data_IF_837844392172
#
_entry.id   IF_837844392172
#
_cell.length_a   1.000
_cell.length_b   1.000
_cell.length_c   1.000
_cell.angle_alpha   90.00
_cell.angle_beta   90.00
_cell.angle_gamma   90.00
#
_symmetry.space_group_name_H-M   'P 1'
#
loop_
_entity.id
_entity.type
_entity.pdbx_description
1 polymer ?
#
# COMPACT_ATOMS: atom_id res chain seq x y z
N UNK A 1 6.08 44.34 -14.69
CA UNK A 1 5.76 43.08 -15.23
C UNK A 1 7.12 42.55 -15.27
N UNK A 2 7.54 40.88 -14.87
CA UNK A 2 8.50 40.32 -14.65
C UNK A 2 9.38 40.48 -16.03
N UNK A 3 10.43 40.23 -16.16
CA UNK A 3 11.38 40.26 -17.28
C UNK A 3 11.09 38.31 -17.67
N UNK A 4 10.22 37.86 -18.81
CA UNK A 4 9.99 36.76 -18.85
C UNK A 4 11.10 36.69 -20.63
N UNK A 5 12.11 35.57 -20.08
CA UNK A 5 13.00 34.76 -21.02
C UNK A 5 12.38 33.46 -21.98
N UNK A 6 12.26 33.49 -22.92
CA UNK A 6 11.33 32.42 -23.24
C UNK A 6 12.38 31.40 -23.52
N UNK A 7 12.28 29.58 -23.33
CA UNK A 7 13.44 28.80 -23.83
C UNK A 7 12.64 27.88 -24.27
N UNK A 8 13.20 26.86 -25.44
CA UNK A 8 13.03 26.05 -25.93
C UNK A 8 12.54 24.93 -25.63
N UNK A 9 13.72 24.46 -24.29
CA UNK A 9 13.77 23.42 -23.72
C UNK A 9 12.78 23.11 -22.34
N UNK A 10 13.52 22.77 -21.73
CA UNK A 10 13.12 22.79 -20.06
C UNK A 10 12.81 24.34 -19.12
N UNK A 11 11.77 25.11 -18.69
CA UNK A 11 12.44 26.19 -18.18
C UNK A 11 13.12 25.52 -16.63
N UNK A 12 14.38 26.43 -16.62
CA UNK A 12 15.09 26.04 -15.47
C UNK A 12 16.10 27.25 -15.02
N UNK A 13 16.25 27.20 -13.41
CA UNK A 13 16.92 28.15 -12.57
C UNK A 13 17.90 27.46 -12.06
N UNK A 14 19.48 28.02 -11.97
CA UNK A 14 20.81 27.87 -11.38
C UNK A 14 20.85 29.10 -10.23
N UNK A 15 20.81 28.86 -9.46
CA UNK A 15 20.81 29.35 -7.93
C UNK A 15 22.45 28.66 -7.62
N UNK A 16 23.18 30.17 -7.43
CA UNK A 16 24.96 29.96 -7.85
C UNK A 16 25.35 29.44 -5.92
N UNK A 17 26.26 28.87 -5.61
CA UNK A 17 26.59 28.24 -4.62
C UNK A 17 27.04 29.51 -4.14
N UNK A 18 27.11 29.67 -2.61
CA UNK A 18 28.14 30.88 -2.09
C UNK A 18 29.35 30.46 -1.30
N UNK A 19 29.14 29.37 -1.38
CA UNK A 19 30.86 28.83 -0.65
C UNK A 19 31.65 28.26 -2.08
N UNK A 20 32.82 27.93 -1.62
CA UNK A 20 34.03 27.42 -2.91
C UNK A 20 33.65 25.88 -3.30
N UNK A 21 33.97 25.54 -4.42
CA UNK A 21 33.10 24.22 -4.39
C UNK A 21 31.78 23.47 -4.07
N UNK A 22 30.95 24.74 -3.59
CA UNK A 22 29.49 24.06 -3.18
C UNK A 22 29.08 24.05 -4.44
N UNK A 23 27.68 23.09 -4.33
CA UNK A 23 26.56 22.79 -5.78
C UNK A 23 25.94 23.83 -5.83
N UNK A 24 25.66 24.25 -7.17
CA UNK A 24 24.54 24.99 -7.04
C UNK A 24 23.22 24.57 -6.78
N UNK A 25 21.66 25.26 -6.48
CA UNK A 25 20.63 24.40 -6.35
C UNK A 25 19.91 24.68 -8.01
N UNK A 26 19.70 23.68 -8.35
CA UNK A 26 18.96 23.37 -9.69
C UNK A 26 17.45 23.25 -9.55
N UNK A 27 16.74 23.90 -10.22
CA UNK A 27 15.21 23.89 -10.60
C UNK A 27 14.89 23.56 -11.54
N UNK A 28 14.50 22.67 -12.44
CA UNK A 28 13.63 22.47 -13.54
C UNK A 28 12.30 21.78 -13.70
N UNK A 29 11.55 22.87 -14.44
CA UNK A 29 10.35 22.63 -14.83
C UNK A 29 10.07 20.88 -15.49
N UNK A 30 9.89 19.97 -15.82
CA UNK A 30 9.56 19.02 -16.59
C UNK A 30 8.34 18.84 -17.14
N UNK A 31 7.42 18.97 -16.58
CA UNK A 31 5.92 18.57 -16.92
C UNK A 31 4.77 19.21 -16.47
N UNK A 32 3.74 19.99 -17.15
CA UNK A 32 2.53 20.40 -17.02
C UNK A 32 1.84 18.96 -16.99
N UNK A 33 1.24 19.25 -15.98
CA UNK A 33 -0.03 18.19 -15.59
C UNK A 33 -1.67 18.26 -15.69
N UNK A 34 -2.13 17.26 -15.92
CA UNK A 34 -4.08 18.02 -16.14
C UNK A 34 -4.63 19.04 -15.01
N UNK A 35 -5.57 19.22 -14.71
CA UNK A 35 -5.99 20.56 -13.80
C UNK A 35 -6.36 19.96 -12.75
N UNK A 36 -6.32 20.26 -10.97
CA UNK A 36 -6.42 19.84 -10.37
C UNK A 36 -5.60 18.35 -9.50
N UNK A 37 -4.02 18.03 -10.52
CA UNK A 37 -3.82 16.53 -10.66
C UNK A 37 -3.08 16.71 -9.07
N UNK A 38 -2.28 18.02 -9.03
CA UNK A 38 -1.60 18.28 -7.84
C UNK A 38 -1.71 17.72 -6.89
N UNK A 39 -2.99 18.67 -6.00
CA UNK A 39 -4.19 17.91 -5.07
C UNK A 39 -4.42 16.64 -5.08
N UNK A 40 -4.78 15.84 -6.15
CA UNK A 40 -5.31 14.79 -6.23
C UNK A 40 -4.18 13.71 -6.07
N UNK A 41 -2.89 14.04 -6.49
CA UNK A 41 -1.55 13.46 -6.41
C UNK A 41 -1.48 13.21 -4.99
N UNK A 42 -1.30 14.66 -4.17
CA UNK A 42 -0.62 14.40 -2.95
C UNK A 42 -1.63 13.84 -2.12
N UNK A 43 -3.23 14.10 -2.06
CA UNK A 43 -3.87 13.44 -1.21
C UNK A 43 -4.08 11.72 -1.71
N UNK A 44 -4.07 10.99 -2.54
CA UNK A 44 -3.97 9.56 -2.83
C UNK A 44 -2.62 9.36 -2.34
N UNK A 45 -1.13 9.84 -2.57
CA UNK A 45 0.18 9.52 -1.89
C UNK A 45 0.08 9.64 -0.35
N UNK A 46 -0.89 10.60 0.12
CA UNK A 46 -0.46 10.69 1.85
C UNK A 46 -1.43 9.72 2.02
N UNK A 47 -2.49 9.22 1.65
CA UNK A 47 -3.36 8.07 2.43
C UNK A 47 -2.51 6.43 2.54
N UNK A 48 -1.70 6.82 1.37
CA UNK A 48 -0.64 5.47 0.97
C UNK A 48 0.56 5.73 2.00
N UNK A 49 1.12 6.40 2.25
CA UNK A 49 2.33 6.77 2.96
C UNK A 49 1.84 6.91 4.59
N UNK A 50 0.51 7.23 4.79
CA UNK A 50 -0.01 7.28 6.45
C UNK A 50 -0.02 5.24 6.79
N UNK A 51 -0.17 4.86 5.54
CA UNK A 51 -0.28 3.26 5.94
C UNK A 51 0.94 2.42 5.81
N UNK A 52 2.10 2.82 5.39
CA UNK A 52 3.34 2.36 5.11
C UNK A 52 4.22 2.47 6.43
N UNK A 53 4.56 0.87 6.24
CA UNK A 53 5.36 0.74 7.42
C UNK A 53 6.45 1.67 8.12
N UNK A 54 6.87 2.34 7.57
CA UNK A 54 8.01 3.14 7.83
C UNK A 54 7.73 4.94 7.89
N UNK A 55 6.59 4.75 8.38
CA UNK A 55 5.79 6.33 7.63
C UNK A 55 6.40 7.08 9.38
N UNK A 56 6.92 8.89 9.21
CA UNK A 56 7.36 9.08 10.18
C UNK A 56 6.51 10.70 9.10
N UNK A 57 5.82 11.28 10.54
CA UNK A 57 5.12 12.31 10.41
C UNK A 57 5.47 14.04 10.94
N UNK A 58 6.87 13.67 11.36
CA UNK A 58 7.65 14.50 12.37
C UNK A 58 7.91 16.01 11.52
N UNK A 59 8.33 17.02 11.71
CA UNK A 59 8.86 18.44 10.50
C UNK A 59 8.14 18.96 10.27
N UNK A 60 6.28 18.47 10.35
CA UNK A 60 5.69 19.13 9.03
C UNK A 60 5.72 18.86 7.87
N UNK A 61 6.61 17.62 7.91
CA UNK A 61 7.15 16.75 6.29
C UNK A 61 6.36 15.21 6.54
N UNK A 62 5.38 14.76 6.37
CA UNK A 62 5.17 13.54 6.48
C UNK A 62 6.15 12.59 5.23
N UNK A 63 6.68 11.71 5.74
CA UNK A 63 7.49 10.46 4.88
C UNK A 63 7.18 9.51 5.18
N UNK A 64 7.97 8.24 3.98
CA UNK A 64 8.02 7.30 4.17
C UNK A 64 9.13 7.02 2.99
N UNK A 65 10.47 5.77 3.86
CA UNK A 65 10.90 4.92 3.14
C UNK A 65 10.29 4.15 2.06
N UNK A 66 10.81 4.11 1.04
CA UNK A 66 10.43 3.11 0.08
C UNK A 66 11.36 2.37 -0.45
N UNK A 67 12.59 2.57 -0.19
CA UNK A 67 13.74 1.60 0.35
C UNK A 67 15.00 2.20 1.19
N UNK A 68 15.53 1.23 1.66
CA UNK A 68 16.81 1.07 3.13
C UNK A 68 17.44 1.23 2.17
N UNK A 69 18.93 1.84 2.28
CA UNK A 69 20.38 1.39 1.74
C UNK A 69 20.76 -0.11 2.34
N UNK A 70 21.17 -0.42 1.94
CA UNK A 70 22.16 -1.75 1.75
C UNK A 70 23.55 -1.94 2.16
N UNK A 71 24.00 -1.65 3.34
CA UNK A 71 25.36 -0.64 3.75
C UNK A 71 26.40 -1.91 3.69
N UNK A 72 25.70 -3.32 3.78
CA UNK A 72 26.66 -5.01 3.70
C UNK A 72 26.82 -5.02 2.89
N UNK A 73 25.77 -4.99 1.51
CA UNK A 73 26.55 -4.97 -0.11
C UNK A 73 26.59 -3.99 -0.85
N UNK A 74 27.02 -2.37 0.46
CA UNK A 74 27.55 -1.75 -0.07
C UNK A 74 26.93 -0.62 -1.33
N UNK A 75 25.63 -0.61 -1.09
CA UNK A 75 24.36 0.24 -1.30
C UNK A 75 23.70 1.14 -0.09
N UNK A 76 24.69 2.54 -0.38
CA UNK A 76 24.45 4.11 0.52
C UNK A 76 22.75 5.04 -0.02
N UNK A 77 22.30 4.00 -0.74
CA UNK A 77 20.96 5.14 -1.41
C UNK A 77 19.99 4.55 -0.47
N UNK A 78 19.06 5.83 -0.64
CA UNK A 78 17.53 5.65 -0.42
C UNK A 78 16.95 6.11 -1.20
N UNK A 79 15.74 6.19 -0.70
CA UNK A 79 14.14 6.49 -1.45
C UNK A 79 12.88 6.91 -0.45
N UNK A 80 12.50 7.81 -0.21
CA UNK A 80 11.37 8.99 0.27
C UNK A 80 10.88 9.13 -0.38
N UNK A 81 9.36 8.98 -0.47
CA UNK A 81 8.46 9.78 -0.40
C UNK A 81 8.30 10.39 0.73
N UNK A 82 7.88 11.96 0.02
CA UNK A 82 7.60 12.89 1.68
C UNK A 82 6.48 13.99 0.44
N UNK A 83 5.66 14.54 1.83
CA UNK A 83 4.56 15.12 1.10
C UNK A 83 5.18 16.43 2.16
N UNK A 84 4.60 17.79 1.39
CA UNK A 84 4.22 19.25 2.50
C UNK A 84 3.04 19.83 2.16
N UNK A 85 2.56 20.29 2.96
CA UNK A 85 0.97 20.46 3.42
C UNK A 85 0.75 22.09 3.21
N UNK A 86 -0.50 22.12 3.33
CA UNK A 86 -1.03 24.09 3.09
C UNK A 86 -0.71 24.17 4.28
N UNK A 87 0.40 24.34 4.94
CA UNK A 87 1.33 24.93 5.91
C UNK A 87 2.64 25.20 5.81
N UNK A 88 2.92 24.47 5.00
CA UNK A 88 4.58 24.14 4.56
C UNK A 88 5.29 23.29 5.50
N UNK A 89 6.33 23.49 5.53
CA UNK A 89 7.20 22.98 6.60
C UNK A 89 7.91 23.76 6.88
N UNK A 90 8.82 23.76 8.17
CA UNK A 90 10.17 24.76 8.73
C UNK A 90 11.41 24.64 7.67
N UNK A 91 11.86 26.10 7.70
CA UNK A 91 13.41 25.59 7.44
C UNK A 91 13.98 25.09 8.22
N UNK A 92 15.05 24.20 7.07
CA UNK A 92 15.96 23.01 7.78
C UNK A 92 17.04 23.00 6.66
N UNK A 93 17.52 22.05 7.28
CA UNK A 93 18.76 21.94 6.38
C UNK A 93 19.09 19.69 6.70
N UNK A 94 20.04 19.59 5.41
CA UNK A 94 20.63 17.97 5.64
C UNK A 94 22.38 18.22 5.51
N UNK A 95 22.39 17.30 6.01
CA UNK A 95 24.03 16.96 5.85
C UNK A 95 24.31 16.67 4.41
N UNK A 96 23.51 15.83 3.73
CA UNK A 96 23.99 14.50 2.57
C UNK A 96 23.07 15.56 1.46
N UNK A 97 23.49 15.02 0.16
CA UNK A 97 23.09 15.69 -1.11
C UNK A 97 22.00 15.26 -1.30
N UNK A 98 20.68 16.16 -2.23
CA UNK A 98 19.07 16.00 -2.38
C UNK A 98 19.04 15.96 -3.63
N UNK A 99 17.93 15.31 -4.45
CA UNK A 99 17.83 14.88 -5.70
C UNK A 99 16.16 14.66 -5.50
N UNK A 100 15.29 15.47 -5.83
CA UNK A 100 13.83 14.97 -5.77
C UNK A 100 13.64 15.27 -6.90
N UNK A 101 12.36 14.88 -7.26
CA UNK A 101 11.61 15.09 -8.14
C UNK A 101 9.93 15.14 -8.03
N UNK A 102 9.41 16.54 -7.64
CA UNK A 102 8.00 16.76 -6.93
C UNK A 102 7.18 17.01 -8.41
N UNK A 103 5.84 17.13 -7.32
CA UNK A 103 4.74 17.50 -8.24
C UNK A 103 3.60 18.72 -7.03
N UNK A 104 3.61 19.82 -7.85
CA UNK A 104 3.62 20.86 -6.82
C UNK A 104 1.86 20.39 -6.61
N UNK A 105 1.07 21.25 -5.94
CA UNK A 105 -0.32 21.36 -5.67
C UNK A 105 -1.20 22.61 -6.85
N UNK A 106 -2.36 22.01 -6.64
CA UNK A 106 -3.10 22.64 -7.70
C UNK A 106 -2.93 24.37 -6.91
N UNK A 107 -2.66 24.70 -6.52
CA UNK A 107 -2.06 26.51 -5.40
C UNK A 107 -0.36 26.65 -6.18
N UNK A 108 0.16 25.64 -7.03
CA UNK A 108 1.49 26.15 -6.71
C UNK A 108 2.22 26.08 -5.69
N UNK A 109 3.61 25.74 -5.78
CA UNK A 109 4.82 25.70 -4.80
C UNK A 109 5.87 26.71 -5.07
N UNK A 110 6.21 27.84 -3.72
CA UNK A 110 7.22 28.54 -3.35
C UNK A 110 8.23 27.84 -2.84
N UNK A 111 9.34 27.75 -3.70
CA UNK A 111 10.37 27.02 -2.97
C UNK A 111 11.49 27.92 -2.13
N UNK A 112 12.07 27.86 -1.75
CA UNK A 112 13.03 29.13 -0.48
C UNK A 112 13.94 28.42 -0.64
N UNK A 113 15.20 29.07 -1.12
CA UNK A 113 16.86 27.95 -0.61
C UNK A 113 17.73 29.54 0.20
N UNK A 114 18.64 29.20 1.05
CA UNK A 114 19.68 30.02 1.37
C UNK A 114 21.03 29.30 1.71
N UNK A 115 21.68 29.46 0.97
CA UNK A 115 23.40 29.40 0.98
C UNK A 115 23.99 30.13 1.46
N UNK A 116 24.55 29.88 3.02
CA UNK A 116 25.22 30.55 4.17
C UNK A 116 26.17 29.82 5.02
N UNK A 117 27.02 30.44 5.25
CA UNK A 117 27.81 29.79 5.83
C UNK A 117 27.78 29.50 7.50
N UNK A 118 27.82 28.34 8.40
CA UNK A 118 27.41 28.94 10.20
C UNK A 118 28.59 29.57 10.60
N UNK A 119 29.86 30.43 10.49
CA UNK A 119 30.29 31.51 10.93
C UNK A 119 29.66 32.78 10.60
N UNK A 120 29.47 33.01 9.03
CA UNK A 120 28.54 34.08 8.73
C UNK A 120 27.10 34.33 8.98
N UNK A 121 26.32 33.39 9.47
CA UNK A 121 25.05 33.25 10.26
C UNK A 121 25.06 33.32 11.81
N UNK A 122 25.91 32.74 12.51
CA UNK A 122 26.26 33.58 13.63
C UNK A 122 26.69 34.56 14.02
N UNK A 123 27.59 35.26 13.19
CA UNK A 123 28.19 36.56 13.41
C UNK A 123 26.93 37.57 12.61
N UNK A 124 26.45 37.50 11.90
CA UNK A 124 25.23 38.23 11.27
C UNK A 124 23.58 37.60 11.35
N UNK A 125 23.27 36.99 11.68
CA UNK A 125 21.62 36.77 11.46
C UNK A 125 21.37 37.09 10.02
N UNK A 126 21.46 38.66 9.85
CA UNK A 126 20.65 39.04 8.78
C UNK A 126 21.30 38.48 7.03
N UNK A 127 22.55 37.49 7.53
CA UNK A 127 23.12 37.65 6.23
C UNK A 127 22.35 36.28 5.33
N UNK A 128 21.57 35.73 6.54
CA UNK A 128 20.12 34.59 6.26
C UNK A 128 19.78 35.27 4.69
N UNK A 129 18.87 36.57 5.18
CA UNK A 129 17.74 36.95 5.05
C UNK A 129 18.46 37.37 3.21
N UNK A 130 19.69 38.03 3.31
CA UNK A 130 20.37 38.35 2.02
C UNK A 130 20.73 37.83 0.98
N UNK A 131 21.17 36.21 1.73
CA UNK A 131 21.06 35.52 0.69
C UNK A 131 19.78 34.30 0.19
N UNK A 132 19.17 34.93 1.19
CA UNK A 132 17.63 34.05 0.96
C UNK A 132 17.22 34.19 -0.60
N UNK A 133 16.74 33.21 -1.57
CA UNK A 133 16.55 33.37 -2.66
C UNK A 133 14.84 32.42 -2.85
N UNK A 134 14.26 32.98 -3.49
CA UNK A 134 13.14 32.02 -3.91
C UNK A 134 12.78 31.92 -5.32
N UNK A 135 12.11 30.51 -5.40
CA UNK A 135 11.66 29.91 -7.21
C UNK A 135 10.30 29.57 -7.15
N UNK A 136 9.51 29.98 -7.65
CA UNK A 136 7.78 30.08 -7.84
C UNK A 136 7.47 28.52 -8.92
N UNK A 137 6.94 27.48 -8.12
CA UNK A 137 6.48 27.02 -9.08
C UNK A 137 5.08 26.82 -9.56
N UNK A 138 4.76 26.95 -10.87
CA UNK A 138 3.36 26.81 -11.27
C UNK A 138 2.54 25.50 -10.71
N UNK A 139 1.41 25.77 -10.85
CA UNK A 139 0.44 24.66 -10.23
C UNK A 139 0.34 23.11 -10.86
N UNK A 140 -0.05 22.15 -10.30
CA UNK A 140 0.16 21.22 -10.95
C UNK A 140 1.30 20.66 -12.00
N UNK A 141 2.41 21.12 -11.67
CA UNK A 141 3.57 20.63 -12.37
C UNK A 141 4.75 20.29 -11.82
N UNK A 142 4.94 18.98 -12.47
CA UNK A 142 6.16 18.49 -12.45
C UNK A 142 7.73 19.01 -12.63
N UNK A 143 8.04 18.58 -11.26
CA UNK A 143 9.36 19.67 -11.34
C UNK A 143 10.53 18.57 -10.69
N UNK A 144 11.86 18.81 -10.66
CA UNK A 144 13.26 18.54 -10.53
C UNK A 144 13.76 19.56 -9.44
N UNK A 145 14.56 18.98 -8.17
CA UNK A 145 15.70 20.00 -7.77
C UNK A 145 16.70 18.75 -7.41
N UNK A 146 17.28 19.83 -7.48
CA UNK A 146 19.05 18.79 -7.38
C UNK A 146 19.92 20.32 -6.13
N UNK A 147 20.11 19.79 -4.51
CA UNK A 147 21.19 20.87 -4.17
C UNK A 147 22.05 20.06 -3.00
N UNK A 148 23.34 20.62 -2.37
CA UNK A 148 24.06 20.22 -2.09
C UNK A 148 24.15 19.94 -0.53
N UNK A 149 24.62 19.02 0.01
CA UNK A 149 24.44 19.31 1.82
C UNK A 149 24.37 20.70 2.26
N UNK A 150 23.92 20.68 3.48
CA UNK A 150 24.31 21.92 4.08
C UNK A 150 23.14 23.39 3.96
N UNK A 151 22.65 23.37 2.55
CA UNK A 151 21.68 24.24 1.77
C UNK A 151 20.52 23.90 2.80
N UNK A 152 20.22 25.58 3.07
CA UNK A 152 19.08 25.91 3.90
C UNK A 152 17.69 25.82 3.12
N UNK A 153 16.44 25.60 3.02
CA UNK A 153 15.58 25.33 2.64
C UNK A 153 14.18 25.35 3.31
N UNK A 154 13.28 25.98 2.56
CA UNK A 154 11.70 25.83 2.56
C UNK A 154 10.88 25.71 1.73
N UNK A 155 9.78 24.98 1.59
CA UNK A 155 8.71 24.36 0.56
C UNK A 155 7.41 24.85 1.55
N UNK A 156 6.37 26.20 0.60
CA UNK A 156 5.28 26.81 0.75
C UNK A 156 4.62 26.20 -0.12
N UNK A 157 3.34 26.53 0.16
CA UNK A 157 2.21 26.34 -1.12
C UNK A 157 2.41 28.05 -1.38
N UNK A 158 2.28 28.34 -2.85
CA UNK A 158 2.45 29.77 -3.60
C UNK A 158 1.38 30.19 -3.19
N UNK A 159 0.23 29.59 -2.73
CA UNK A 159 -1.68 30.45 -2.53
C UNK A 159 -1.71 29.85 -1.39
N UNK A 160 -1.61 30.20 0.26
CA UNK A 160 -2.52 29.84 0.98
C UNK A 160 -3.70 29.88 0.29
N UNK A 161 -4.49 29.39 0.85
CA UNK A 161 -4.99 28.54 2.00
C UNK A 161 -5.57 27.12 2.28
N UNK A 162 -5.21 26.51 1.09
CA UNK A 162 -6.20 25.32 0.87
C UNK A 162 -5.55 24.49 -0.13
N UNK A 163 -4.46 24.42 -0.44
CA UNK A 163 -3.53 23.54 -1.40
C UNK A 163 -2.32 22.92 -0.75
N UNK A 164 -2.07 21.61 -0.66
CA UNK A 164 -0.80 21.53 -0.25
C UNK A 164 0.66 22.73 -1.09
N UNK A 165 1.77 22.37 -0.54
CA UNK A 165 2.44 22.48 -1.74
C UNK A 165 3.26 21.78 -2.65
N UNK A 166 3.45 20.30 -2.31
CA UNK A 166 4.23 19.75 -2.99
C UNK A 166 3.83 17.68 -2.45
N UNK A 167 3.99 16.89 -3.21
CA UNK A 167 4.23 15.66 -2.79
C UNK A 167 6.22 15.42 -3.63
N UNK A 168 7.02 14.37 -3.49
CA UNK A 168 8.08 14.46 -4.08
C UNK A 168 8.29 12.97 -3.76
N UNK A 169 9.44 12.31 -4.63
CA UNK A 169 10.02 11.34 -4.20
C UNK A 169 11.44 11.80 -4.53
N UNK A 170 12.13 11.72 -3.24
CA UNK A 170 13.28 12.15 -2.81
C UNK A 170 14.80 11.06 -2.73
N UNK A 171 15.76 10.90 -3.68
CA UNK A 171 16.48 10.72 -3.45
C UNK A 171 17.71 10.97 -3.25
N UNK A 172 17.96 10.18 -1.66
CA UNK A 172 19.40 10.84 -1.22
C UNK A 172 20.40 9.22 -1.82
N UNK A 173 21.09 10.40 -2.31
CA UNK A 173 22.44 9.63 -3.73
C UNK A 173 23.44 8.83 -2.35
N UNK A 174 23.91 9.10 -1.07
CA UNK A 174 24.28 8.73 0.11
C UNK A 174 24.03 8.84 1.16
N UNK A 175 23.42 8.57 2.41
CA UNK A 175 23.32 8.51 3.21
C UNK A 175 24.07 8.88 4.41
N UNK A 176 24.96 8.11 4.01
CA UNK A 176 26.55 8.31 5.09
C UNK A 176 27.15 9.60 4.66
N UNK A 177 26.90 10.16 3.49
CA UNK A 177 27.38 11.71 3.00
C UNK A 177 26.93 12.89 4.07
N UNK A 178 28.24 13.76 4.44
CA UNK A 178 28.82 14.85 5.34
C UNK A 178 28.92 14.07 6.35
N UNK A 179 28.73 15.27 7.81
CA UNK A 179 29.01 15.27 9.26
C UNK A 179 28.29 14.59 9.57
N UNK A 180 27.86 13.45 10.06
CA UNK A 180 27.42 12.38 10.79
C UNK A 180 27.69 12.35 12.22
N UNK A 181 26.77 12.16 13.12
CA UNK A 181 27.48 11.66 14.50
C UNK A 181 27.05 10.28 14.49
N UNK A 182 28.04 9.76 15.46
CA UNK A 182 28.31 8.23 15.34
C UNK A 182 26.66 7.38 15.83
N UNK A 183 25.81 8.13 16.57
CA UNK A 183 24.75 7.74 16.94
C UNK A 183 23.44 7.43 15.67
N UNK A 184 23.84 9.02 14.72
CA UNK A 184 23.27 9.06 13.20
C UNK A 184 23.70 8.07 11.94
N UNK A 185 25.07 7.95 12.53
CA UNK A 185 25.20 6.79 11.48
C UNK A 185 25.10 4.89 11.56
N UNK A 186 24.75 4.57 12.70
CA UNK A 186 24.30 4.09 13.37
C UNK A 186 23.15 3.60 13.07
N UNK A 187 21.97 4.69 12.69
CA UNK A 187 20.70 4.94 12.57
C UNK A 187 20.53 4.27 11.28
N UNK A 188 21.76 5.04 10.08
CA UNK A 188 21.74 4.81 8.85
C UNK A 188 21.75 3.15 8.18
N UNK A 189 22.85 2.73 9.08
CA UNK A 189 22.97 1.90 8.60
C UNK A 189 22.48 0.64 8.89
N UNK A 190 21.80 0.72 9.73
CA UNK A 190 20.91 -0.31 10.51
C UNK A 190 19.24 0.04 9.77
N UNK A 191 18.94 0.98 8.68
CA UNK A 191 18.29 1.14 7.95
C UNK A 191 16.57 1.82 8.77
N UNK A 192 17.19 3.07 9.90
CA UNK A 192 16.25 3.33 10.42
C UNK A 192 16.66 4.83 10.84
N UNK A 193 17.17 5.38 9.82
CA UNK A 193 17.27 6.82 9.64
C UNK A 193 16.10 7.81 9.07
N UNK A 194 15.23 8.23 9.41
CA UNK A 194 13.83 8.83 8.59
C UNK A 194 14.69 10.47 8.12
N UNK A 195 13.69 10.67 7.47
CA UNK A 195 14.11 12.50 6.70
C UNK A 195 14.26 13.13 8.43
N UNK A 196 13.33 13.24 9.14
CA UNK A 196 13.23 14.43 10.30
C UNK A 196 14.40 13.92 11.26
N UNK A 197 15.14 12.74 11.28
CA UNK A 197 16.38 12.42 12.19
C UNK A 197 18.04 12.58 11.39
N UNK A 198 17.32 13.38 9.88
CA UNK A 198 18.50 14.29 9.12
C UNK A 198 18.02 15.01 8.63
N UNK A 199 17.51 15.79 9.60
CA UNK A 199 17.33 17.54 9.48
C UNK A 199 17.58 18.37 10.94
N UNK A 200 18.40 19.20 10.08
CA UNK A 200 18.87 20.39 11.52
C UNK A 200 17.54 21.60 10.83
N UNK A 201 17.18 22.00 11.85
CA UNK A 201 16.39 23.49 12.10
C UNK A 201 16.79 24.44 12.24
N UNK A 202 16.25 25.85 11.48
CA UNK A 202 16.92 26.57 11.58
C UNK A 202 16.88 27.62 12.93
N UNK A 203 18.20 28.52 13.12
CA UNK A 203 18.58 28.41 14.79
C UNK A 203 17.39 29.94 15.10
N UNK A 204 17.03 29.68 16.21
CA UNK A 204 16.50 30.97 16.68
C UNK A 204 16.00 32.19 16.29
N UNK A 205 17.54 32.58 16.56
CA UNK A 205 17.90 34.05 16.23
C UNK A 205 17.55 34.19 14.43
N UNK A 206 17.66 33.33 13.86
CA UNK A 206 17.60 33.68 12.69
C UNK A 206 16.10 33.32 12.13
N UNK A 207 15.65 32.33 12.57
CA UNK A 207 14.01 32.43 12.77
C UNK A 207 13.06 33.55 12.78
N UNK A 208 13.72 34.05 14.27
CA UNK A 208 12.80 35.30 14.63
C UNK A 208 13.78 36.47 13.51
N UNK A 209 14.79 36.64 13.13
CA UNK A 209 15.03 38.19 12.22
C UNK A 209 14.02 37.65 10.65
N UNK A 210 14.10 36.77 10.00
CA UNK A 210 13.03 36.27 9.01
C UNK A 210 11.47 36.45 9.49
N UNK A 211 10.98 36.14 10.66
CA UNK A 211 9.47 36.84 10.80
C UNK A 211 9.49 38.23 10.42
N UNK A 212 10.47 38.63 11.44
CA UNK A 212 10.42 40.46 11.42
C UNK A 212 10.94 41.04 10.36
N UNK A 213 11.26 40.35 9.34
CA UNK A 213 11.90 40.52 7.77
C UNK A 213 10.47 40.63 7.21
N UNK A 214 9.37 39.18 7.29
CA UNK A 214 8.27 39.49 6.17
C UNK A 214 7.06 40.05 6.92
N UNK A 215 7.16 40.36 8.12
CA UNK A 215 6.38 41.23 8.57
C UNK A 215 6.87 42.92 8.37
N UNK A 216 7.86 42.99 8.11
CA UNK A 216 8.20 44.32 6.76
C UNK A 216 7.67 44.64 5.56
N UNK A 217 7.37 43.33 5.00
CA UNK A 217 7.16 43.12 3.58
C UNK A 217 8.01 43.40 2.83
N UNK A 218 9.37 43.58 2.74
CA UNK A 218 10.53 43.60 2.29
C UNK A 218 10.58 42.39 1.08
N UNK A 219 10.99 42.81 0.20
CA UNK A 219 10.96 41.83 -1.21
C UNK A 219 11.87 41.03 -1.07
N UNK A 220 11.83 39.39 -1.05
CA UNK A 220 12.79 38.54 -1.63
C UNK A 220 13.37 38.40 -3.27
N UNK A 221 14.46 38.11 -3.74
CA UNK A 221 14.46 38.02 -5.48
C UNK A 221 13.80 36.51 -5.48
N UNK A 222 13.28 36.61 -6.61
CA UNK A 222 12.08 35.53 -6.51
C UNK A 222 11.99 35.48 -8.58
N UNK A 223 12.15 34.18 -8.90
CA UNK A 223 12.49 33.95 -10.26
C UNK A 223 11.27 32.70 -9.88
N UNK A 224 10.14 33.10 -11.27
CA UNK A 224 8.68 32.36 -11.59
C UNK A 224 9.42 31.55 -12.71
N UNK A 225 9.34 30.07 -12.32
CA UNK A 225 8.95 29.42 -13.64
C UNK A 225 7.96 28.97 -14.34
N UNK A 226 6.83 28.72 -15.45
CA UNK A 226 6.43 28.94 -15.91
C UNK A 226 6.41 28.09 -17.23
N UNK A 227 4.90 26.76 -17.76
CA UNK A 227 4.79 26.48 -18.76
C UNK A 227 3.68 27.11 -19.20
N UNK A 228 3.56 26.81 -20.25
CA UNK A 228 2.43 27.19 -21.67
C UNK A 228 1.77 28.71 -21.62
N UNK A 229 2.14 29.49 -20.85
CA UNK A 229 2.02 30.56 -20.49
C UNK A 229 3.39 31.90 -19.40
N UNK A 230 3.54 32.78 -20.09
CA UNK A 230 4.61 33.38 -19.08
C UNK A 230 3.98 33.87 -18.27
N UNK A 231 5.05 34.26 -16.95
CA UNK A 231 4.32 34.41 -15.55
C UNK A 231 3.84 35.58 -15.12
N UNK A 232 2.57 36.09 -14.70
CA UNK A 232 1.66 37.11 -14.61
C UNK A 232 0.90 37.08 -15.58
N UNK A 233 1.00 36.95 -17.12
CA UNK A 233 0.02 36.69 -17.74
C UNK A 233 -1.67 36.77 -17.63
N UNK A 234 -2.73 36.89 -18.02
CA UNK A 234 -3.99 37.13 -17.52
C UNK A 234 -4.13 35.70 -18.17
N UNK A 235 -3.97 34.93 -19.32
CA UNK A 235 -4.03 33.54 -19.74
C UNK A 235 -3.64 32.35 -18.74
N UNK A 236 -2.19 32.45 -17.76
CA UNK A 236 -1.57 32.11 -16.62
C UNK A 236 -2.90 32.17 -15.60
N UNK A 237 -3.16 33.33 -15.37
CA UNK A 237 -4.30 33.63 -13.85
C UNK A 237 -5.45 32.82 -14.20
N UNK A 238 -5.93 32.87 -15.63
CA UNK A 238 -7.31 32.41 -15.70
C UNK A 238 -7.01 30.61 -15.43
N UNK A 239 -5.77 30.08 -16.34
CA UNK A 239 -5.78 28.74 -15.69
C UNK A 239 -5.27 28.22 -14.60
N UNK A 240 -4.16 28.61 -13.65
CA UNK A 240 -4.36 28.96 -12.38
C UNK A 240 -5.69 29.00 -11.95
N UNK A 241 -6.81 29.70 -11.87
CA UNK A 241 -8.12 29.68 -11.33
C UNK A 241 -8.78 28.15 -11.45
N UNK A 242 -8.76 27.83 -12.86
CA UNK A 242 -9.32 26.56 -12.84
C UNK A 242 -8.83 25.27 -12.40
N UNK A 243 -7.16 25.48 -12.35
CA UNK A 243 -6.77 24.40 -11.62
C UNK A 243 -6.80 24.17 -9.79
N UNK A 244 -6.99 25.35 -9.39
CA UNK A 244 -7.06 25.99 -7.73
C UNK A 244 -8.55 24.88 -8.09
N UNK A 245 -9.53 25.39 -8.38
CA UNK A 245 -10.86 24.90 -8.22
C UNK A 245 -11.07 23.66 -8.54
N UNK A 246 -9.86 23.17 -9.43
CA UNK A 246 -10.22 21.00 -9.81
C UNK A 246 -9.76 20.42 -8.76
N UNK A 247 -8.80 21.15 -8.09
CA UNK A 247 -7.42 20.82 -6.93
C UNK A 247 -8.35 20.25 -5.88
N UNK A 248 -9.35 20.93 -5.18
CA UNK A 248 -9.96 21.09 -4.49
C UNK A 248 -11.08 19.67 -4.48
N UNK A 249 -11.88 19.53 -6.02
CA UNK A 249 -12.97 18.98 -6.11
C UNK A 249 -12.12 17.61 -6.40
N UNK A 250 -10.84 17.20 -6.96
CA UNK A 250 -10.12 16.03 -7.12
C UNK A 250 -9.64 15.48 -5.87
N UNK A 251 -8.87 16.15 -5.06
CA UNK A 251 -8.56 15.60 -3.58
C UNK A 251 -10.03 15.55 -2.87
N UNK A 252 -10.99 15.71 -2.69
CA UNK A 252 -12.54 15.13 -1.66
C UNK A 252 -12.73 13.91 -2.30
N UNK A 253 -12.57 14.26 -3.75
CA UNK A 253 -13.51 12.81 -4.29
C UNK A 253 -12.11 11.74 -4.37
N UNK A 254 -11.16 11.83 -4.59
CA UNK A 254 -10.10 10.94 -3.52
C UNK A 254 -9.88 10.35 -1.85
N UNK A 255 -10.10 11.15 -1.26
CA UNK A 255 -9.92 11.33 0.07
C UNK A 255 -11.62 10.17 0.40
N UNK A 256 -12.69 10.49 -0.48
CA UNK A 256 -14.12 10.09 0.17
C UNK A 256 -14.15 8.07 -0.53
N UNK A 257 -13.24 8.22 -1.69
CA UNK A 257 -13.36 6.94 -2.16
C UNK A 257 -12.12 6.16 -2.31
N UNK A 258 -11.83 5.38 -1.64
CA UNK A 258 -10.73 4.95 -0.67
C UNK A 258 -10.62 3.66 -2.26
N UNK A 259 -9.49 4.59 -2.88
CA UNK A 259 -8.75 3.59 -3.77
C UNK A 259 -7.99 2.16 -3.55
N UNK A 260 -7.62 1.10 -3.31
CA UNK A 260 -7.01 0.15 -3.25
C UNK A 260 -5.52 0.22 -3.91
N UNK A 261 -4.83 -0.04 -4.06
CA UNK A 261 -3.66 -0.81 -4.51
C UNK A 261 -3.71 -2.39 -4.42
N UNK A 262 -2.93 -2.71 -5.71
CA UNK A 262 -3.27 -4.25 -6.27
C UNK A 262 -2.15 -4.76 -6.91
N UNK A 263 -1.55 -5.68 -6.15
CA UNK A 263 -0.74 -6.86 -6.81
C UNK A 263 -1.00 -8.02 -7.28
N UNK A 264 -0.49 -7.83 -8.58
CA UNK A 264 -1.19 -9.14 -9.18
C UNK A 264 -0.04 -10.38 -9.37
N UNK A 265 0.02 -11.22 -8.72
CA UNK A 265 0.74 -12.44 -8.81
C UNK A 265 0.19 -13.67 -9.82
N UNK A 266 0.82 -13.89 -10.34
CA UNK A 266 0.29 -15.01 -12.06
C UNK A 266 1.10 -16.40 -10.97
N UNK A 267 0.37 -17.02 -10.09
CA UNK A 267 0.59 -18.57 -9.57
C UNK A 267 0.22 -18.99 -11.01
N UNK A 268 1.17 -20.40 -11.07
CA UNK A 268 0.91 -21.66 -11.44
C UNK A 268 -0.61 -22.07 -11.56
N UNK A 269 -0.77 -22.70 -12.62
CA UNK A 269 -2.19 -23.38 -13.16
C UNK A 269 -2.75 -24.89 -11.80
N UNK A 270 -2.72 -24.31 -10.60
CA UNK A 270 -3.69 -25.52 -9.78
C UNK A 270 -4.45 -26.39 -10.27
N UNK A 271 -3.91 -28.15 -11.10
CA UNK A 271 -5.19 -28.77 -11.34
C UNK A 271 -5.59 -29.15 -9.94
N UNK A 272 -7.20 -29.32 -10.32
CA UNK A 272 -7.59 -29.67 -9.65
C UNK A 272 -8.25 -31.15 -10.02
N UNK A 273 -8.51 -32.31 -9.26
CA UNK A 273 -8.89 -33.09 -9.55
C UNK A 273 -10.12 -34.10 -8.78
N UNK A 274 -11.10 -34.63 -9.67
CA UNK A 274 -12.02 -35.12 -9.08
C UNK A 274 -11.74 -36.52 -8.69
N UNK A 275 -11.87 -37.09 -7.63
CA UNK A 275 -12.18 -38.01 -7.14
C UNK A 275 -13.08 -39.48 -7.35
N UNK A 276 -12.66 -40.20 -7.20
CA UNK A 276 -14.11 -41.64 -6.87
C UNK A 276 -14.29 -41.34 -5.71
N UNK A 277 -15.41 -41.13 -4.80
CA UNK A 277 -16.11 -40.99 -3.67
C UNK A 277 -15.48 -42.07 -2.43
N UNK A 278 -15.18 -43.32 -3.63
CA UNK A 278 -14.32 -44.55 -2.67
C UNK A 278 -13.71 -44.19 -1.85
N UNK A 279 -12.58 -43.07 -2.02
CA UNK A 279 -11.87 -42.00 -1.70
C UNK A 279 -11.41 -41.29 -0.90
N UNK A 280 -13.30 -40.82 -0.50
CA UNK A 280 -13.73 -40.06 0.96
C UNK A 280 -13.17 -40.61 2.24
N UNK A 281 -12.61 -39.22 2.98
CA UNK A 281 -11.76 -39.34 4.34
C UNK A 281 -13.00 -40.05 5.31
N UNK A 282 -12.82 -40.76 6.58
CA UNK A 282 -13.49 -41.45 6.95
C UNK A 282 -14.30 -41.04 7.59
N UNK A 283 -13.68 -39.28 8.07
CA UNK A 283 -14.71 -38.30 8.81
C UNK A 283 -15.54 -38.11 7.86
N UNK A 284 -16.00 -37.87 6.77
CA UNK A 284 -16.91 -37.53 5.93
C UNK A 284 -17.62 -39.29 5.64
N UNK A 285 -17.27 -40.31 5.16
CA UNK A 285 -18.01 -41.63 5.08
C UNK A 285 -19.08 -41.59 6.85
N UNK A 286 -20.16 -41.68 6.33
CA UNK A 286 -21.33 -41.98 7.37
C UNK A 286 -21.72 -40.39 8.43
N UNK A 287 -21.39 -39.68 7.60
CA UNK A 287 -21.45 -37.89 8.42
C UNK A 287 -23.11 -37.61 7.54
N UNK A 288 -23.78 -38.36 7.45
CA UNK A 288 -25.67 -38.17 6.91
C UNK A 288 -25.84 -40.03 6.51
N UNK A 289 -26.75 -39.99 7.00
CA UNK A 289 -27.86 -41.45 7.03
C UNK A 289 -28.10 -41.64 5.62
N UNK A 290 -28.62 -40.73 4.96
CA UNK A 290 -28.66 -40.97 3.43
C UNK A 290 -27.97 -39.82 3.01
N UNK A 291 -27.54 -40.03 1.76
CA UNK A 291 -26.71 -39.28 0.56
C UNK A 291 -27.19 -39.19 -0.43
N UNK A 292 -27.70 -37.96 -1.31
CA UNK A 292 -28.50 -37.68 -2.23
C UNK A 292 -27.55 -37.34 -3.95
N UNK A 293 -26.36 -36.91 -3.17
CA UNK A 293 -24.97 -35.97 -3.28
C UNK A 293 -23.73 -36.14 -2.86
N UNK A 294 -22.78 -36.28 -3.85
CA UNK A 294 -21.88 -36.48 -3.25
C UNK A 294 -20.82 -36.35 -4.50
N UNK A 295 -19.59 -35.40 -4.00
CA UNK A 295 -18.22 -35.08 -4.64
C UNK A 295 -16.95 -34.70 -3.96
N UNK A 296 -15.89 -34.78 -4.11
CA UNK A 296 -14.81 -35.70 -3.59
C UNK A 296 -13.60 -34.52 -4.77
N UNK A 297 -12.67 -33.92 -4.14
CA UNK A 297 -12.23 -33.19 -4.79
C UNK A 297 -10.35 -33.04 -4.52
N UNK A 298 -9.21 -33.44 -5.16
CA UNK A 298 -7.72 -33.21 -4.61
C UNK A 298 -7.28 -31.98 -5.41
N UNK A 299 -6.24 -31.31 -4.40
CA UNK A 299 -5.09 -30.86 -5.34
C UNK A 299 -4.11 -30.95 -4.71
N UNK A 300 -2.86 -31.53 -5.62
CA UNK A 300 -1.45 -31.99 -5.37
C UNK A 300 -0.80 -30.61 -6.00
N UNK A 301 0.42 -30.52 -4.45
CA UNK A 301 0.92 -28.98 -5.19
C UNK A 301 2.80 -29.86 -4.38
N UNK A 302 3.75 -29.45 -5.12
CA UNK A 302 5.14 -29.27 -4.72
C UNK A 302 5.39 -28.52 -4.16
N UNK A 303 5.29 -27.96 -2.51
CA UNK A 303 6.00 -26.67 -2.28
C UNK A 303 6.35 -26.82 -0.55
N UNK A 304 7.81 -27.12 -0.66
CA UNK A 304 8.50 -27.29 0.69
C UNK A 304 8.49 -26.51 1.74
N UNK A 305 7.95 -24.89 1.23
CA UNK A 305 7.44 -24.36 2.05
C UNK A 305 6.62 -24.41 3.39
N UNK A 306 5.22 -25.15 2.67
CA UNK A 306 4.22 -25.29 3.01
C UNK A 306 4.06 -26.47 3.73
N UNK A 307 4.98 -27.37 2.84
CA UNK A 307 4.96 -28.66 3.41
C UNK A 307 5.70 -28.91 5.21
N UNK A 308 6.80 -27.97 5.27
CA UNK A 308 7.34 -27.70 6.41
C UNK A 308 6.34 -27.22 7.61
N UNK A 309 5.42 -26.94 7.40
CA UNK A 309 4.72 -25.90 8.48
C UNK A 309 3.47 -27.02 9.24
N UNK A 310 3.57 -28.33 8.73
CA UNK A 310 3.05 -29.39 9.22
C UNK A 310 1.08 -29.33 8.84
N UNK A 311 1.14 -30.46 8.68
CA UNK A 311 -0.68 -30.74 8.19
C UNK A 311 -1.58 -29.45 9.09
N UNK A 312 -1.84 -29.20 10.15
CA UNK A 312 -3.06 -28.68 10.63
C UNK A 312 -2.40 -27.34 10.77
N UNK A 313 -1.58 -26.65 10.73
CA UNK A 313 -0.98 -24.91 10.34
C UNK A 313 -1.69 -25.27 8.73
N UNK A 314 -1.37 -25.74 8.01
CA UNK A 314 -1.64 -25.57 6.75
C UNK A 314 -3.31 -25.63 5.97
N UNK A 315 -3.71 -26.59 7.19
CA UNK A 315 -5.34 -26.57 7.19
C UNK A 315 -6.06 -25.24 7.58
N UNK A 316 -5.13 -24.60 9.08
CA UNK A 316 -5.55 -23.46 9.33
C UNK A 316 -5.99 -22.32 8.53
N UNK A 317 -4.90 -22.16 7.56
CA UNK A 317 -4.57 -21.28 6.83
C UNK A 317 -5.51 -21.50 5.57
N UNK A 318 -5.76 -22.68 5.48
CA UNK A 318 -6.94 -23.19 4.49
C UNK A 318 -8.19 -22.79 4.79
N UNK A 319 -8.71 -23.00 5.74
CA UNK A 319 -9.90 -22.62 6.62
C UNK A 319 -10.33 -20.77 6.54
N UNK A 320 -8.82 -20.36 7.02
CA UNK A 320 -8.82 -18.80 7.07
C UNK A 320 -9.23 -18.15 5.39
N UNK A 321 -8.29 -18.47 4.99
CA UNK A 321 -8.39 -18.67 3.04
C UNK A 321 -9.84 -18.53 2.64
N UNK A 322 -10.58 -19.70 3.13
CA UNK A 322 -12.04 -19.79 2.73
C UNK A 322 -12.78 -18.89 3.27
N UNK A 323 -12.58 -17.68 4.08
CA UNK A 323 -12.86 -16.54 4.77
C UNK A 323 -12.70 -15.30 4.34
N UNK A 324 -11.26 -15.36 3.94
CA UNK A 324 -10.72 -13.96 3.89
C UNK A 324 -10.63 -13.89 2.51
N UNK A 325 -10.52 -14.76 1.67
CA UNK A 325 -10.22 -14.56 0.37
C UNK A 325 -11.15 -15.44 -0.53
N UNK A 326 -12.36 -15.23 -0.71
CA UNK A 326 -13.54 -16.41 -1.47
C UNK A 326 -13.68 -15.81 -3.26
N UNK A 327 -13.54 -16.70 -3.28
CA UNK A 327 -13.76 -17.18 -5.11
C UNK A 327 -14.69 -16.29 -5.75
N UNK A 328 -14.24 -14.92 -6.03
CA UNK A 328 -15.05 -13.68 -6.53
C UNK A 328 -16.34 -14.64 -7.43
N UNK A 329 -16.01 -14.93 -8.38
CA UNK A 329 -16.88 -15.85 -9.11
C UNK A 329 -18.05 -16.59 -8.33
N UNK A 330 -17.73 -16.98 -7.43
CA UNK A 330 -18.63 -17.62 -6.19
C UNK A 330 -19.41 -17.20 -5.57
N UNK A 331 -19.17 -16.07 -4.82
CA UNK A 331 -19.32 -14.97 -4.03
C UNK A 331 -20.42 -14.42 -4.88
N UNK A 332 -20.58 -14.25 -6.17
CA UNK A 332 -21.26 -13.50 -6.83
C UNK A 332 -22.97 -14.53 -6.92
N UNK A 333 -22.45 -15.59 -7.15
CA UNK A 333 -23.45 -16.89 -7.34
C UNK A 333 -24.13 -17.04 -6.16
N UNK A 334 -23.33 -16.68 -4.98
CA UNK A 334 -24.00 -16.95 -3.57
C UNK A 334 -24.81 -15.58 -3.39
N UNK A 335 -24.25 -14.67 -3.75
CA UNK A 335 -24.94 -13.37 -3.95
C UNK A 335 -26.75 -13.82 -4.62
N UNK A 336 -26.77 -14.13 -5.55
CA UNK A 336 -27.58 -14.14 -6.31
C UNK A 336 -28.78 -15.45 -6.13
N UNK A 337 -28.05 -16.36 -5.52
CA UNK A 337 -28.75 -17.29 -4.49
C UNK A 337 -29.44 -17.02 -3.36
N UNK A 338 -28.73 -16.18 -2.29
CA UNK A 338 -29.37 -15.60 -1.29
C UNK A 338 -30.41 -14.71 -1.63
N UNK A 339 -30.48 -14.14 -2.72
CA UNK A 339 -31.84 -13.20 -3.35
C UNK A 339 -32.85 -14.08 -3.69
N UNK A 340 -32.99 -15.45 -4.50
CA UNK A 340 -33.78 -16.10 -4.77
C UNK A 340 -34.10 -16.85 -3.63
N UNK A 341 -33.56 -17.18 -2.72
CA UNK A 341 -34.02 -17.87 -1.70
C UNK A 341 -34.32 -16.80 -0.59
N UNK A 342 -34.19 -16.01 0.05
CA UNK A 342 -35.29 -15.10 0.71
C UNK A 342 -36.47 -15.05 0.99
N UNK A 343 -37.43 -14.99 -0.06
CA UNK A 343 -39.10 -15.33 0.39
C UNK A 343 -39.10 -16.78 0.93
N UNK A 344 -38.31 -17.91 1.02
CA UNK A 344 -38.33 -19.26 0.74
C UNK A 344 -37.63 -19.26 2.41
N UNK A 345 -37.45 -18.34 3.25
CA UNK A 345 -36.65 -18.67 4.63
C UNK A 345 -35.88 -19.16 5.01
N UNK A 346 -34.59 -19.76 3.82
CA UNK A 346 -33.87 -20.47 4.04
C UNK A 346 -32.53 -20.18 4.63
N UNK A 347 -31.82 -20.44 4.81
CA UNK A 347 -30.33 -19.93 5.48
C UNK A 347 -29.68 -19.18 4.36
N UNK A 348 -28.86 -18.33 4.79
CA UNK A 348 -28.25 -17.23 3.96
C UNK A 348 -26.43 -16.99 4.25
N UNK A 349 -25.77 -17.13 3.45
CA UNK A 349 -24.32 -17.04 3.81
C UNK A 349 -23.94 -15.97 3.29
N UNK A 350 -23.07 -15.35 3.08
CA UNK A 350 -21.91 -15.03 1.76
C UNK A 350 -20.83 -15.82 1.35
N UNK A 351 -20.64 -16.57 2.19
CA UNK A 351 -20.00 -17.96 1.88
C UNK A 351 -20.94 -19.11 0.94
N UNK A 352 -19.35 -19.47 0.35
CA UNK A 352 -19.94 -20.84 -0.77
C UNK A 352 -20.51 -22.08 0.49
N UNK A 353 -21.69 -22.37 0.22
CA UNK A 353 -21.62 -24.18 0.30
C UNK A 353 -20.45 -24.94 -0.77
N UNK A 354 -19.84 -25.23 -0.01
CA UNK A 354 -19.90 -26.06 1.29
C UNK A 354 -19.11 -25.83 2.78
N UNK A 355 -18.44 -24.72 2.42
CA UNK A 355 -17.75 -24.01 4.06
C UNK A 355 -18.76 -22.85 4.99
N UNK A 356 -19.96 -23.13 4.61
CA UNK A 356 -20.72 -21.70 5.03
C UNK A 356 -20.59 -21.73 6.65
N UNK A 357 -20.77 -22.75 6.82
CA UNK A 357 -20.30 -23.41 8.70
C UNK A 357 -19.36 -22.58 9.13
N UNK A 358 -18.38 -21.64 8.82
CA UNK A 358 -17.13 -21.43 9.24
C UNK A 358 -17.25 -19.87 9.92
N UNK A 359 -18.58 -19.36 9.39
CA UNK A 359 -19.50 -18.03 9.91
C UNK A 359 -20.26 -18.71 11.20
N UNK A 360 -20.92 -19.83 11.29
CA UNK A 360 -21.51 -20.07 12.52
C UNK A 360 -20.96 -19.53 14.03
N UNK A 361 -21.83 -19.15 14.71
CA UNK A 361 -21.41 -18.87 15.80
C UNK A 361 -21.75 -20.38 17.01
N UNK A 362 -22.61 -20.77 15.95
CA UNK A 362 -23.39 -22.00 16.84
C UNK A 362 -22.44 -23.61 16.15
N UNK A 363 -21.40 -24.22 16.81
CA UNK A 363 -20.68 -25.03 16.41
C UNK A 363 -20.16 -25.77 17.82
N UNK A 364 -19.76 -27.07 17.30
CA UNK A 364 -20.07 -28.29 18.70
C UNK A 364 -18.72 -28.41 19.13
N UNK A 365 -17.66 -27.94 18.09
CA UNK A 365 -16.27 -27.95 18.56
C UNK A 365 -15.58 -26.61 17.56
N UNK A 366 -14.00 -25.93 18.15
CA UNK A 366 -13.19 -25.45 17.05
C UNK A 366 -11.82 -26.21 16.95
N UNK A 367 -11.91 -25.97 15.50
CA UNK A 367 -10.34 -26.13 14.98
C UNK A 367 -9.42 -25.27 15.07
N UNK A 368 -8.24 -25.26 15.39
CA UNK A 368 -7.29 -24.48 16.78
C UNK A 368 -7.50 -23.34 16.91
N UNK A 369 -8.69 -23.93 17.89
CA UNK A 369 -9.42 -22.34 19.21
C UNK A 369 -10.25 -21.63 18.04
N UNK A 370 -10.37 -21.99 16.60
CA UNK A 370 -10.56 -20.19 15.85
C UNK A 370 -11.85 -21.04 15.29
N UNK A 371 -11.51 -21.82 13.99
CA UNK A 371 -12.27 -21.83 13.07
C UNK A 371 -13.93 -23.30 13.69
N UNK A 372 -14.91 -22.88 13.97
CA UNK A 372 -16.21 -23.83 13.99
C UNK A 372 -16.27 -24.75 12.97
N UNK A 373 -16.17 -26.31 13.80
CA UNK A 373 -16.50 -27.69 12.90
C UNK A 373 -17.08 -28.42 13.80
N UNK A 374 -17.93 -29.04 12.63
CA UNK A 374 -18.29 -30.65 13.36
C UNK A 374 -17.99 -31.49 14.07
N UNK A 375 -16.85 -31.83 13.35
CA UNK A 375 -15.80 -32.98 13.92
C UNK A 375 -13.96 -33.04 13.25
N UNK A 376 -13.49 -33.06 13.78
CA UNK A 376 -11.86 -33.25 13.61
C UNK A 376 -11.26 -34.88 13.47
N UNK A 377 -10.48 -34.83 12.98
CA UNK A 377 -9.53 -36.24 12.37
C UNK A 377 -8.16 -36.07 12.53
N UNK A 378 -7.15 -36.56 13.21
CA UNK A 378 -5.55 -36.19 13.26
C UNK A 378 -4.84 -37.77 13.60
N UNK A 379 -4.15 -37.88 12.31
CA UNK A 379 -3.18 -39.49 12.31
C UNK A 379 -2.39 -39.21 13.59
N UNK A 380 -1.17 -39.72 14.17
CA UNK A 380 -0.21 -39.64 15.16
C UNK A 380 0.93 -39.20 14.11
N UNK A 381 1.20 -38.68 14.08
CA UNK A 381 2.62 -37.52 13.51
C UNK A 381 2.47 -36.04 13.13
N UNK A 382 0.84 -35.84 12.47
CA UNK A 382 0.60 -34.33 12.47
C UNK A 382 0.88 -34.10 10.76
N UNK A 383 1.34 -35.06 10.03
CA UNK A 383 0.90 -35.34 8.91
C UNK A 383 -0.44 -35.70 8.03
N UNK A 384 -1.19 -35.81 8.30
CA UNK A 384 -2.81 -35.87 8.36
C UNK A 384 -4.00 -35.31 9.27
N UNK A 385 -4.18 -34.82 8.98
CA UNK A 385 -5.80 -33.74 9.67
C UNK A 385 -6.77 -33.58 8.34
N UNK A 386 -7.88 -33.42 8.63
CA UNK A 386 -8.99 -33.50 8.59
C UNK A 386 -10.03 -32.90 8.86
N UNK A 387 -11.12 -32.07 8.61
CA UNK A 387 -12.54 -31.12 9.65
C UNK A 387 -13.61 -31.19 8.75
N UNK A 388 -14.42 -31.96 9.61
CA UNK A 388 -15.60 -31.57 9.11
C UNK A 388 -16.42 -30.57 9.60
N UNK A 389 -17.14 -29.74 8.15
CA UNK A 389 -17.88 -28.55 8.26
C UNK A 389 -19.19 -28.81 7.71
N UNK A 390 -20.31 -28.36 8.22
CA UNK A 390 -21.67 -28.69 7.60
C UNK A 390 -22.50 -27.35 8.33
N UNK A 391 -24.27 -27.44 7.62
CA UNK A 391 -25.13 -27.09 8.12
C UNK A 391 -26.56 -27.82 7.93
N UNK A 392 -27.38 -27.53 8.56
CA UNK A 392 -28.57 -28.34 8.88
C UNK A 392 -29.69 -26.74 8.14
N UNK A 393 -30.30 -27.20 7.11
CA UNK A 393 -31.61 -26.49 7.07
C UNK A 393 -32.67 -26.91 6.62
N UNK A 394 -33.86 -26.14 6.81
CA UNK A 394 -35.28 -26.90 6.51
C UNK A 394 -35.42 -28.03 4.90
N UNK A 395 -34.27 -27.80 3.98
CA UNK A 395 -34.39 -28.62 2.83
C UNK A 395 -33.22 -29.39 2.38
N UNK A 396 -32.44 -29.53 2.92
CA UNK A 396 -30.83 -30.39 3.03
C UNK A 396 -30.65 -30.36 4.49
N UNK A 397 -29.82 -31.10 4.65
CA UNK A 397 -28.41 -31.22 5.19
C UNK A 397 -26.77 -31.44 4.67
N UNK A 398 -26.02 -30.98 4.45
CA UNK A 398 -24.79 -30.88 3.93
C UNK A 398 -23.70 -31.04 4.85
N UNK A 399 -22.92 -32.11 4.64
CA UNK A 399 -21.27 -32.15 5.34
C UNK A 399 -20.33 -31.83 4.47
N UNK A 400 -19.05 -31.32 4.60
CA UNK A 400 -18.06 -31.29 4.09
C UNK A 400 -16.80 -31.43 4.81
N UNK A 401 -16.02 -32.16 4.04
CA UNK A 401 -14.55 -32.10 5.07
C UNK A 401 -13.54 -31.60 3.83
N UNK A 402 -12.30 -31.28 4.59
CA UNK A 402 -11.44 -30.57 4.53
C UNK A 402 -10.29 -31.30 4.70
N UNK A 403 -9.62 -31.93 3.70
CA UNK A 403 -8.34 -32.64 4.83
C UNK A 403 -7.11 -32.32 4.01
N UNK A 404 -6.03 -32.03 4.84
CA UNK A 404 -4.67 -32.03 4.52
C UNK A 404 -3.89 -32.96 4.91
N UNK A 405 -2.60 -33.45 3.76
CA UNK A 405 -1.61 -35.04 4.19
C UNK A 405 -0.90 -33.92 3.40
N UNK A 406 0.54 -34.28 4.19
CA UNK A 406 1.54 -34.23 3.51
C UNK A 406 2.05 -35.51 3.18
N UNK A 407 2.45 -35.69 2.03
CA UNK A 407 3.02 -36.45 1.26
C UNK A 407 4.45 -37.15 1.81
N UNK A 408 5.21 -36.04 1.90
CA UNK A 408 6.80 -35.94 2.65
C UNK A 408 6.91 -34.33 2.49
N UNK A 409 8.18 -34.27 2.37
CA UNK A 409 8.68 -32.59 2.71
C UNK A 409 8.20 -32.03 1.83
N UNK A 410 8.17 -32.27 1.01
CA UNK A 410 8.06 -31.48 -0.05
C UNK A 410 6.62 -31.29 -0.83
N UNK A 411 6.26 -32.15 -0.75
CA UNK A 411 4.31 -32.13 -1.32
C UNK A 411 3.44 -32.43 -0.52
N UNK A 412 2.32 -31.45 -0.59
CA UNK A 412 1.25 -31.25 -0.05
C UNK A 412 0.29 -31.75 -0.64
N UNK A 413 -1.03 -32.65 -0.27
CA UNK A 413 -2.03 -33.18 -0.70
C UNK A 413 -3.40 -32.39 -0.41
N UNK A 414 -4.32 -31.68 -0.43
CA UNK A 414 -5.52 -31.03 -0.26
C UNK A 414 -6.68 -32.01 -0.67
N UNK A 415 -7.42 -32.54 0.35
CA UNK A 415 -9.08 -33.04 -0.44
C UNK A 415 -10.03 -31.95 0.13
N UNK A 416 -10.75 -31.86 -0.87
CA UNK A 416 -12.15 -31.14 -0.33
C UNK A 416 -13.63 -32.21 -0.83
N UNK A 417 -14.36 -32.53 -0.02
CA UNK A 417 -15.24 -33.54 -0.24
C UNK A 417 -16.68 -32.66 0.38
N UNK A 418 -17.94 -32.76 -0.37
CA UNK A 418 -19.30 -32.83 0.38
C UNK A 418 -20.16 -34.13 -0.09
N UNK A 419 -20.99 -33.50 1.15
CA UNK A 419 -22.02 -35.06 0.65
C UNK A 419 -23.28 -34.06 0.91
N UNK A 420 -24.58 -33.98 0.74
CA UNK A 420 -25.66 -33.76 0.88
C UNK A 420 -26.92 -34.77 0.73
N UNK A 421 -27.99 -34.40 1.80
CA UNK A 421 -28.81 -35.33 1.70
C UNK A 421 -30.35 -34.47 1.67
N UNK A 422 -31.54 -34.69 0.72
CA UNK A 422 -32.53 -33.86 0.85
C UNK A 422 -33.41 -33.96 2.25
N UNK A 423 -33.91 -33.57 2.14
CA UNK A 423 -35.23 -34.08 3.58
C UNK A 423 -36.25 -33.60 2.74
N UNK A 424 -36.70 -33.47 1.37
CA UNK A 424 -38.12 -33.00 1.01
C UNK A 424 -38.03 -32.81 -0.85
N UNK A 425 -39.18 -32.46 -1.12
CA UNK A 425 -39.19 -32.57 -2.74
C UNK A 425 -38.15 -31.23 -3.45
N UNK A 426 -38.52 -30.21 -2.77
CA UNK A 426 -38.02 -29.10 -2.79
C UNK A 426 -36.49 -29.01 -2.77
N UNK A 427 -35.97 -29.59 -1.78
CA UNK A 427 -34.71 -30.10 -1.59
C UNK A 427 -34.06 -31.12 -3.06
N UNK A 428 -34.83 -31.81 -3.66
CA UNK A 428 -34.21 -32.83 -4.72
C UNK A 428 -33.79 -32.03 -5.26
N UNK A 429 -35.36 -30.95 -6.12
CA UNK A 429 -35.61 -30.00 -7.05
C UNK A 429 -34.45 -29.03 -7.35
N UNK A 430 -34.19 -28.74 -5.80
CA UNK A 430 -33.34 -27.45 -5.87
C UNK A 430 -31.60 -28.14 -6.16
N UNK A 431 -31.07 -29.13 -5.74
CA UNK A 431 -30.09 -29.86 -5.78
C UNK A 431 -29.71 -30.77 -7.16
N UNK A 432 -31.13 -31.54 -7.82
CA UNK A 432 -30.67 -31.09 -9.43
C UNK A 432 -30.18 -30.29 -10.32
N UNK A 433 -30.48 -28.90 -9.42
CA UNK A 433 -30.58 -27.67 -10.34
C UNK A 433 -28.86 -27.12 -10.51
N UNK A 434 -28.82 -27.25 -9.17
CA UNK A 434 -27.26 -26.69 -8.72
C UNK A 434 -26.28 -28.17 -9.12
N UNK A 435 -26.68 -29.33 -9.36
CA UNK A 435 -25.53 -30.28 -9.21
C UNK A 435 -24.13 -30.37 -9.99
N UNK A 436 -24.86 -30.21 -11.63
CA UNK A 436 -23.73 -29.88 -12.63
C UNK A 436 -22.17 -28.68 -12.00
N UNK A 437 -23.01 -27.53 -12.13
CA UNK A 437 -22.44 -26.26 -11.55
C UNK A 437 -21.66 -25.87 -10.30
N UNK A 438 -22.06 -26.82 -9.28
CA UNK A 438 -21.56 -27.62 -8.28
C UNK A 438 -20.32 -28.25 -8.29
N UNK A 439 -20.58 -29.19 -8.97
CA UNK A 439 -19.48 -30.06 -9.06
C UNK A 439 -18.41 -29.23 -10.47
N UNK A 440 -18.63 -28.87 -11.36
CA UNK A 440 -17.92 -28.51 -12.61
C UNK A 440 -17.01 -26.82 -12.23
N UNK A 441 -18.15 -25.91 -11.23
CA UNK A 441 -17.30 -24.59 -10.89
C UNK A 441 -17.16 -24.57 -9.22
N UNK A 442 -18.26 -24.44 -8.62
CA UNK A 442 -18.55 -23.90 -6.95
C UNK A 442 -17.30 -24.62 -6.60
N UNK A 443 -17.13 -26.45 -6.33
CA UNK A 443 -16.51 -26.95 -5.25
C UNK A 443 -14.75 -26.72 -6.11
N UNK A 444 -14.62 -27.16 -7.25
CA UNK A 444 -12.82 -26.94 -7.82
C UNK A 444 -12.18 -25.46 -8.01
N UNK A 445 -13.01 -24.68 -7.97
CA UNK A 445 -13.16 -22.89 -7.86
C UNK A 445 -12.76 -22.47 -6.51
N UNK A 446 -13.78 -23.27 -5.53
CA UNK A 446 -13.60 -22.87 -3.99
C UNK A 446 -11.95 -23.35 -3.49
N UNK A 447 -11.86 -24.55 -3.92
CA UNK A 447 -10.69 -25.61 -3.44
C UNK A 447 -9.19 -24.58 -3.85
N UNK A 448 -9.43 -24.51 -5.31
CA UNK A 448 -7.92 -23.68 -6.10
C UNK A 448 -7.99 -22.32 -5.37
N UNK A 449 -8.33 -21.38 -5.37
CA UNK A 449 -8.79 -20.01 -4.50
C UNK A 449 -8.29 -20.29 -3.02
N UNK A 450 -8.30 -21.14 -1.97
CA UNK A 450 -8.16 -21.34 -0.83
C UNK A 450 -6.54 -21.55 -0.59
N UNK A 451 -6.30 -22.83 -1.76
CA UNK A 451 -4.73 -23.29 -2.00
C UNK A 451 -4.23 -22.09 -2.19
N UNK A 452 -4.55 -21.70 -3.33
CA UNK A 452 -3.49 -20.10 -4.05
C UNK A 452 -3.35 -19.37 -2.69
N UNK A 453 -4.70 -19.04 -2.12
CA UNK A 453 -4.51 -17.91 -1.25
C UNK A 453 -3.36 -18.53 0.20
N UNK A 454 -3.40 -19.88 0.42
CA UNK A 454 -2.66 -20.34 1.36
C UNK A 454 -1.37 -20.46 1.17
N UNK A 455 -1.18 -20.56 0.05
CA UNK A 455 0.50 -20.63 -0.58
C UNK A 455 1.00 -19.43 -0.61
N UNK A 456 0.49 -18.12 -0.62
CA UNK A 456 0.71 -16.84 -1.30
C UNK A 456 0.88 -16.38 0.36
N UNK A 457 0.07 -16.58 1.45
CA UNK A 457 0.19 -16.21 2.61
C UNK A 457 1.94 -16.77 3.36
N UNK A 458 2.24 -17.99 2.97
CA UNK A 458 3.38 -18.33 3.87
C UNK A 458 4.47 -17.93 2.66
N UNK A 459 4.59 -17.60 1.74
CA UNK A 459 5.65 -17.46 0.75
C UNK A 459 5.66 -15.79 1.28
N UNK A 460 4.70 -15.17 1.43
CA UNK A 460 5.43 -13.28 2.52
C UNK A 460 5.70 -13.59 3.52
N UNK A 461 5.33 -14.14 4.35
CA UNK A 461 5.89 -14.29 5.83
C UNK A 461 7.11 -15.15 6.25
N UNK A 462 7.79 -16.37 4.96
CA UNK A 462 8.88 -16.82 4.67
C UNK A 462 10.07 -15.26 4.71
N UNK A 463 9.47 -14.57 3.26
CA UNK A 463 10.90 -13.51 3.19
C UNK A 463 11.04 -12.67 4.11
N UNK A 464 9.95 -12.37 5.14
CA UNK A 464 9.50 -11.67 6.35
C UNK A 464 10.58 -11.77 7.61
N UNK A 465 11.00 -13.49 8.04
CA UNK A 465 11.40 -13.68 8.43
C UNK A 465 13.20 -13.98 8.27
N UNK A 466 13.25 -14.32 6.56
CA UNK A 466 14.50 -13.99 6.78
C UNK A 466 15.52 -12.66 6.48
N UNK A 467 14.92 -11.63 6.63
CA UNK A 467 15.20 -10.08 7.02
C UNK A 467 15.03 -10.31 8.58
N UNK A 468 15.02 -10.81 9.13
CA UNK A 468 15.28 -10.33 10.77
C UNK A 468 16.10 -11.18 11.59
N UNK A 469 16.96 -11.77 10.73
CA UNK A 469 17.87 -12.13 11.31
C UNK A 469 19.25 -11.60 10.86
#
# INVERSE_FOLDING_TARGET
MPRTTQTQGFPEIRLPSSRPGGLPVEVTLVAQLGHGAGDRFHADASARQRQHLTFNADLEEPSARLASPDVAAGEVTSLFSFTVGPGGHPFHRHAGHRIFTAIAGSGGALLRFCDVADAALEADPASFIRGLRQVEIPPDAMFTVRFGGGMWHQFLPLKGDAHPALFALSCHSNELGGALTPALHQQVTEGQATIASLTELLPEPVRTALEAHAARGAQIETVALSLGAAAGTWARKLCDGVRHMLGRLRARLVTMIAMPGFVGQRLEHLQVEMLDPVHAPALLAGALPAVDHRDLYRVRLEDPVLARQGAPTVLASLLDAFVTQPAPGVSALMWLRNVLVRPLRLRRSPLGCPVSSLLSQEAPARFAGRYPVFAQASLPGHQDVAVLLGADDRHLRFRSCVGVRIVDRTQVEVIFGTQVQCLNLFGHLYLRTIDAMHRRYVAPTMLRAAVNAARTQHAFTGDARLRMV
#
